data_IF_099248199020
#
_entry.id   IF_099248199020
#
_cell.length_a   1.000
_cell.length_b   1.000
_cell.length_c   1.000
_cell.angle_alpha   90.00
_cell.angle_beta   90.00
_cell.angle_gamma   90.00
#
_symmetry.space_group_name_H-M   'P 1'
#
loop_
_entity.id
_entity.type
_entity.pdbx_description
1 polymer ?
#
# COMPACT_ATOMS: atom_id res chain seq x y z
N UNK A 1 10.86 -45.33 -19.42
CA UNK A 1 9.90 -44.81 -20.15
C UNK A 1 10.60 -43.26 -21.01
N UNK A 2 10.97 -43.44 -22.42
CA UNK A 2 11.69 -41.86 -22.33
C UNK A 2 10.83 -41.20 -23.86
N UNK A 3 11.46 -39.96 -24.36
CA UNK A 3 11.07 -39.38 -25.12
C UNK A 3 11.50 -39.72 -26.20
N UNK A 4 11.08 -39.96 -27.81
CA UNK A 4 11.71 -40.59 -28.94
C UNK A 4 11.48 -39.52 -29.87
N UNK A 5 12.49 -38.89 -30.56
CA UNK A 5 12.10 -37.91 -31.53
C UNK A 5 13.24 -38.89 -32.89
N UNK A 6 12.38 -38.54 -33.71
CA UNK A 6 12.16 -39.37 -35.22
C UNK A 6 11.99 -37.47 -36.41
N UNK A 7 13.34 -38.09 -37.12
CA UNK A 7 13.62 -37.14 -38.02
C UNK A 7 13.30 -35.36 -38.18
N UNK A 8 13.62 -34.90 -36.78
CA UNK A 8 13.98 -33.48 -36.77
C UNK A 8 14.91 -33.17 -37.89
N UNK A 9 14.30 -31.85 -38.10
CA UNK A 9 14.82 -30.89 -39.86
C UNK A 9 14.77 -29.68 -39.29
N UNK A 10 14.71 -29.21 -38.36
CA UNK A 10 13.86 -27.42 -37.72
C UNK A 10 15.68 -26.85 -37.51
N UNK A 11 15.61 -25.92 -38.88
CA UNK A 11 16.13 -24.99 -38.76
C UNK A 11 17.63 -25.52 -39.68
N UNK A 12 18.99 -26.13 -38.71
CA UNK A 12 20.02 -27.07 -39.31
C UNK A 12 19.92 -28.03 -38.91
N UNK A 13 19.05 -28.79 -38.09
CA UNK A 13 18.94 -29.95 -38.00
C UNK A 13 18.54 -31.01 -39.18
N UNK A 14 19.82 -31.75 -39.40
CA UNK A 14 19.90 -33.16 -40.36
C UNK A 14 19.10 -34.15 -40.37
N UNK A 15 18.05 -34.22 -40.13
CA UNK A 15 17.21 -35.67 -40.38
C UNK A 15 17.83 -36.02 -39.15
N UNK A 16 17.68 -35.51 -37.69
CA UNK A 16 17.95 -36.08 -36.12
C UNK A 16 16.97 -36.98 -35.83
N UNK A 17 17.62 -38.52 -35.27
CA UNK A 17 17.20 -39.53 -34.42
C UNK A 17 17.41 -39.37 -33.17
N UNK A 18 16.61 -39.10 -32.01
CA UNK A 18 17.07 -39.35 -30.83
C UNK A 18 16.34 -39.29 -29.86
N UNK A 19 16.81 -40.25 -29.07
CA UNK A 19 15.79 -40.72 -28.11
C UNK A 19 16.80 -39.90 -26.26
N UNK A 20 15.38 -39.42 -25.58
CA UNK A 20 16.00 -38.95 -24.43
C UNK A 20 15.11 -39.43 -22.91
N UNK A 21 15.88 -39.77 -22.16
CA UNK A 21 15.25 -40.56 -21.16
C UNK A 21 14.50 -39.53 -20.25
N UNK A 22 12.89 -40.09 -19.58
CA UNK A 22 12.73 -39.55 -19.22
C UNK A 22 12.88 -39.88 -17.72
N UNK A 23 12.21 -38.59 -17.02
CA UNK A 23 12.41 -38.79 -15.27
C UNK A 23 14.50 -38.32 -14.53
N UNK A 24 14.87 -37.71 -15.81
CA UNK A 24 16.58 -37.33 -15.80
C UNK A 24 16.99 -36.02 -16.46
N UNK A 25 17.72 -35.59 -15.46
CA UNK A 25 18.28 -34.41 -16.54
C UNK A 25 19.22 -34.74 -17.59
N UNK A 26 18.82 -34.71 -18.32
CA UNK A 26 19.14 -34.77 -19.57
C UNK A 26 20.15 -33.02 -19.95
N UNK A 27 21.20 -33.23 -20.06
CA UNK A 27 21.99 -31.58 -20.53
C UNK A 27 22.82 -32.01 -22.13
N UNK A 28 21.69 -31.28 -23.37
CA UNK A 28 22.09 -30.85 -24.19
C UNK A 28 23.30 -29.95 -24.77
N UNK A 29 24.62 -30.62 -25.15
CA UNK A 29 25.56 -29.88 -25.20
C UNK A 29 26.61 -29.71 -26.50
N UNK A 30 27.44 -28.96 -27.07
CA UNK A 30 28.27 -28.89 -28.42
C UNK A 30 28.41 -27.15 -28.77
N UNK A 31 29.20 -26.89 -29.85
CA UNK A 31 29.86 -26.02 -30.44
C UNK A 31 28.28 -24.88 -30.26
N UNK A 32 28.55 -23.57 -30.69
CA UNK A 32 27.87 -22.41 -31.15
C UNK A 32 27.16 -23.04 -32.67
N UNK A 33 25.83 -22.63 -32.77
CA UNK A 33 25.40 -22.86 -33.82
C UNK A 33 24.74 -24.70 -34.57
N UNK A 34 25.51 -25.55 -33.13
CA UNK A 34 25.22 -27.00 -33.83
C UNK A 34 23.96 -27.36 -33.45
N UNK A 35 22.72 -26.90 -33.67
CA UNK A 35 21.40 -27.36 -33.31
C UNK A 35 20.83 -27.18 -31.84
N UNK A 36 21.50 -27.22 -31.41
CA UNK A 36 21.10 -27.72 -29.94
C UNK A 36 19.60 -26.72 -29.34
N UNK A 37 19.25 -25.33 -29.45
CA UNK A 37 18.30 -24.45 -29.30
C UNK A 37 16.95 -25.42 -30.47
N UNK A 38 17.51 -25.28 -31.75
CA UNK A 38 16.54 -26.09 -32.30
C UNK A 38 16.35 -27.24 -32.26
N UNK A 39 16.95 -28.43 -31.39
CA UNK A 39 16.63 -29.41 -31.17
C UNK A 39 15.78 -28.99 -29.83
N UNK A 40 15.93 -28.62 -28.71
CA UNK A 40 15.34 -28.12 -27.29
C UNK A 40 14.18 -27.21 -27.03
N UNK A 41 14.17 -26.07 -27.75
CA UNK A 41 12.97 -25.46 -27.96
C UNK A 41 12.62 -25.12 -29.13
N UNK A 42 13.06 -24.91 -30.52
CA UNK A 42 12.69 -25.17 -31.58
C UNK A 42 11.59 -26.07 -31.76
N UNK A 43 12.01 -27.42 -31.92
CA UNK A 43 11.48 -28.83 -31.63
C UNK A 43 11.11 -29.35 -30.44
N UNK A 44 11.34 -29.41 -29.60
CA UNK A 44 11.05 -30.46 -28.41
C UNK A 44 10.05 -29.40 -27.96
N UNK A 45 10.06 -28.04 -26.96
CA UNK A 45 9.55 -27.56 -26.44
C UNK A 45 8.50 -27.01 -27.45
N UNK A 46 8.52 -26.53 -28.66
CA UNK A 46 7.30 -26.18 -29.49
C UNK A 46 6.50 -27.24 -29.67
N UNK A 47 6.57 -28.14 -29.86
CA UNK A 47 5.84 -29.55 -30.37
C UNK A 47 5.27 -29.86 -28.75
N UNK A 48 5.90 -29.87 -27.57
CA UNK A 48 5.28 -30.48 -26.46
C UNK A 48 4.06 -29.03 -25.87
N UNK A 49 4.31 -27.50 -26.15
CA UNK A 49 3.11 -27.00 -25.72
C UNK A 49 2.22 -26.78 -27.02
N UNK A 50 2.41 -27.04 -28.28
CA UNK A 50 1.67 -27.32 -29.23
C UNK A 50 0.53 -28.17 -28.93
N UNK A 51 1.30 -29.57 -28.29
CA UNK A 51 0.14 -30.21 -28.57
C UNK A 51 -0.98 -30.79 -27.05
N UNK A 52 -0.03 -29.91 -26.04
CA UNK A 52 -0.67 -29.75 -24.72
C UNK A 52 -1.86 -28.25 -24.99
N UNK A 53 -1.88 -27.29 -25.77
CA UNK A 53 -2.51 -26.15 -25.98
C UNK A 53 -4.00 -27.01 -26.87
N UNK A 54 -3.61 -27.76 -27.89
CA UNK A 54 -4.32 -28.22 -28.73
C UNK A 54 -5.38 -29.47 -27.30
N UNK A 55 -5.11 -29.55 -26.70
CA UNK A 55 -6.04 -30.08 -25.52
C UNK A 55 -7.12 -29.47 -25.25
N UNK A 56 -6.45 -28.03 -24.65
CA UNK A 56 -7.24 -26.98 -23.96
C UNK A 56 -8.63 -26.97 -24.48
N UNK A 57 -9.14 -26.36 -25.21
CA UNK A 57 -10.08 -26.11 -25.90
C UNK A 57 -10.10 -26.27 -27.33
N UNK A 58 -11.66 -26.80 -27.78
CA UNK A 58 -11.74 -26.32 -29.37
C UNK A 58 -11.68 -25.38 -30.05
N UNK A 59 -11.73 -23.70 -29.34
CA UNK A 59 -11.75 -22.86 -29.63
C UNK A 59 -10.04 -22.87 -29.40
N UNK A 60 -9.26 -23.06 -29.03
CA UNK A 60 -7.87 -22.68 -28.68
C UNK A 60 -7.47 -23.45 -30.43
N UNK A 61 -8.00 -24.76 -30.44
CA UNK A 61 -7.58 -25.48 -31.67
C UNK A 61 -7.33 -24.51 -32.79
N UNK A 62 -8.43 -23.72 -32.93
CA UNK A 62 -8.30 -23.00 -34.44
C UNK A 62 -7.49 -22.04 -34.43
N UNK A 63 -6.93 -20.95 -33.46
CA UNK A 63 -5.92 -20.11 -33.01
C UNK A 63 -4.68 -21.27 -33.05
N UNK A 64 -4.55 -22.59 -33.07
CA UNK A 64 -3.74 -22.84 -32.55
C UNK A 64 -2.74 -23.35 -34.23
N UNK A 65 -3.47 -23.58 -35.39
CA UNK A 65 -3.66 -24.09 -37.02
C UNK A 65 -2.38 -22.96 -37.26
N UNK A 66 -2.39 -21.76 -36.70
CA UNK A 66 -1.21 -20.55 -37.29
C UNK A 66 0.12 -20.95 -36.30
N UNK A 67 -0.33 -21.33 -35.40
CA UNK A 67 1.62 -21.64 -34.87
C UNK A 67 2.35 -22.63 -36.26
N UNK A 68 3.06 -22.01 -36.08
CA UNK A 68 4.26 -23.23 -37.22
C UNK A 68 4.55 -24.59 -36.01
N UNK A 69 4.12 -25.49 -37.28
CA UNK A 69 4.45 -27.07 -36.55
C UNK A 69 6.22 -27.30 -37.07
N UNK A 70 6.83 -27.78 -36.08
CA UNK A 70 7.93 -27.86 -36.34
C UNK A 70 8.32 -29.13 -36.97
N UNK A 71 9.27 -28.86 -38.28
CA UNK A 71 9.40 -29.79 -38.91
C UNK A 71 10.55 -31.43 -38.56
N UNK A 72 9.45 -32.06 -37.76
CA UNK A 72 10.03 -33.52 -37.23
C UNK A 72 9.09 -34.50 -37.76
N UNK A 73 9.91 -35.64 -38.23
CA UNK A 73 8.26 -37.07 -38.84
C UNK A 73 7.60 -37.53 -37.56
N UNK A 74 8.34 -37.58 -36.34
CA UNK A 74 7.66 -37.83 -35.23
C UNK A 74 8.23 -37.85 -33.99
N UNK A 75 7.29 -37.39 -33.02
CA UNK A 75 7.85 -37.47 -31.63
C UNK A 75 6.61 -38.46 -30.83
N UNK A 76 7.46 -39.21 -29.98
CA UNK A 76 6.87 -40.18 -28.98
C UNK A 76 6.91 -39.88 -28.18
N UNK A 77 6.18 -40.15 -27.18
CA UNK A 77 6.02 -40.21 -25.53
C UNK A 77 6.27 -38.41 -24.92
N UNK A 78 6.48 -37.44 -25.52
CA UNK A 78 6.25 -35.88 -25.46
C UNK A 78 5.52 -35.86 -24.14
N UNK A 79 6.16 -35.20 -23.23
CA UNK A 79 5.22 -34.34 -22.47
C UNK A 79 4.85 -32.76 -22.43
N UNK A 80 3.78 -32.14 -21.71
CA UNK A 80 3.63 -31.29 -21.71
C UNK A 80 5.00 -30.57 -21.39
N UNK A 81 4.95 -29.29 -22.16
CA UNK A 81 6.72 -28.72 -21.86
C UNK A 81 6.84 -27.08 -21.59
N UNK A 82 7.68 -26.99 -20.61
CA UNK A 82 7.75 -25.34 -20.39
C UNK A 82 9.16 -25.37 -20.33
N UNK A 83 9.42 -24.01 -21.28
CA UNK A 83 10.77 -23.09 -21.64
C UNK A 83 11.06 -22.03 -20.12
N UNK A 84 12.29 -22.34 -19.91
CA UNK A 84 12.79 -21.35 -19.35
C UNK A 84 13.67 -21.04 -20.14
N UNK A 85 13.92 -19.75 -20.46
CA UNK A 85 14.80 -18.86 -21.13
C UNK A 85 15.26 -17.36 -20.59
N UNK A 86 16.31 -17.00 -21.34
CA UNK A 86 16.91 -15.82 -20.58
C UNK A 86 16.17 -14.55 -21.19
N UNK A 87 15.43 -14.82 -22.23
CA UNK A 87 14.92 -13.92 -22.77
C UNK A 87 13.68 -13.68 -22.21
N UNK A 88 13.53 -12.69 -20.75
CA UNK A 88 12.47 -12.37 -20.49
C UNK A 88 11.74 -11.84 -20.71
N UNK A 89 10.15 -11.75 -20.80
CA UNK A 89 9.67 -10.66 -21.66
C UNK A 89 9.28 -9.37 -20.64
N UNK A 90 9.49 -8.65 -21.10
CA UNK A 90 9.77 -7.30 -20.55
C UNK A 90 8.47 -7.03 -19.88
N UNK A 91 7.96 -7.43 -18.85
CA UNK A 91 7.23 -6.95 -18.09
C UNK A 91 6.39 -5.52 -18.25
N UNK A 92 5.28 -5.03 -17.81
CA UNK A 92 5.14 -3.71 -18.13
C UNK A 92 5.62 -2.47 -17.02
N UNK A 93 5.72 -1.36 -17.14
CA UNK A 93 5.98 -0.48 -16.40
C UNK A 93 5.64 -0.68 -14.51
N UNK A 94 4.46 -1.16 -14.39
CA UNK A 94 4.17 -1.44 -12.90
C UNK A 94 4.55 -2.96 -12.49
N UNK A 95 5.11 -3.91 -13.49
CA UNK A 95 5.33 -5.07 -12.86
C UNK A 95 6.74 -4.63 -11.49
N UNK A 96 6.81 -6.01 -11.35
CA UNK A 96 7.87 -5.73 -9.92
C UNK A 96 8.44 -7.20 -10.08
N UNK A 97 9.65 -7.47 -9.29
CA UNK A 97 9.90 -9.08 -8.78
C UNK A 97 8.11 -9.84 -8.20
N UNK A 98 7.72 -8.52 -6.82
CA UNK A 98 7.18 -9.05 -5.92
C UNK A 98 5.50 -9.56 -7.19
N UNK A 99 5.80 -9.19 -8.31
CA UNK A 99 4.21 -9.58 -9.12
C UNK A 99 5.09 -10.19 -9.78
N UNK A 100 5.78 -10.71 -10.27
CA UNK A 100 6.22 -11.58 -11.15
C UNK A 100 6.15 -13.12 -10.01
N UNK A 101 6.41 -12.85 -9.09
CA UNK A 101 6.56 -14.14 -8.21
C UNK A 101 5.95 -14.39 -7.42
N UNK A 102 4.29 -13.71 -7.69
CA UNK A 102 2.74 -13.70 -6.83
C UNK A 102 3.20 -13.50 -5.32
N UNK A 103 4.24 -13.14 -4.57
CA UNK A 103 4.68 -12.56 -3.29
C UNK A 103 3.78 -11.37 -3.36
N UNK A 104 3.34 -10.73 -4.00
CA UNK A 104 2.85 -9.71 -3.93
C UNK A 104 1.22 -10.23 -3.38
N UNK A 105 0.78 -10.65 -4.23
CA UNK A 105 -0.84 -11.42 -4.16
C UNK A 105 -0.77 -11.80 -2.82
N UNK A 106 0.03 -12.77 -2.04
CA UNK A 106 0.27 -13.24 -0.71
C UNK A 106 0.12 -12.09 0.16
N UNK A 107 1.33 -10.79 0.14
CA UNK A 107 1.39 -10.16 0.93
C UNK A 107 0.43 -9.54 1.07
N UNK A 108 -0.70 -9.14 0.12
CA UNK A 108 -2.08 -8.56 -0.02
C UNK A 108 -2.85 -9.02 0.91
N UNK A 109 -2.62 -10.57 0.82
CA UNK A 109 -4.05 -11.22 1.57
C UNK A 109 -3.73 -11.17 2.87
N UNK A 110 -2.32 -11.64 3.13
CA UNK A 110 -1.80 -11.20 4.98
C UNK A 110 -1.96 -10.20 4.93
N UNK A 111 -1.79 -9.34 4.81
CA UNK A 111 -2.18 -7.51 5.27
C UNK A 111 -3.35 -7.10 5.17
N UNK A 112 -4.48 -7.53 4.57
CA UNK A 112 -6.11 -7.81 4.32
C UNK A 112 -6.47 -8.52 5.28
N UNK A 113 -5.73 -9.65 5.64
CA UNK A 113 -6.35 -10.81 6.89
C UNK A 113 -6.56 -10.42 8.55
N UNK A 114 -4.78 -10.22 8.28
CA UNK A 114 -4.46 -10.11 9.97
C UNK A 114 -3.90 -8.93 10.00
N UNK A 115 -4.13 -7.96 9.04
CA UNK A 115 -3.06 -6.48 9.02
C UNK A 115 -4.41 -6.15 10.61
N UNK A 116 -3.48 -5.07 11.18
CA UNK A 116 -3.88 -4.32 12.25
C UNK A 116 -3.64 -2.55 12.08
N UNK A 117 -4.94 -2.48 11.86
CA UNK A 117 -4.52 -0.58 11.75
C UNK A 117 -4.64 0.02 12.81
N UNK A 118 -3.59 0.91 12.91
CA UNK A 118 -3.48 1.55 14.46
C UNK A 118 -3.46 3.57 13.89
N UNK A 119 -4.13 4.02 14.83
CA UNK A 119 -4.02 5.28 14.63
C UNK A 119 -2.43 6.11 14.44
N UNK A 120 -1.89 7.16 13.36
CA UNK A 120 -0.99 7.91 13.43
C UNK A 120 -0.72 9.02 14.74
N UNK A 121 -2.34 9.19 15.50
CA UNK A 121 -2.04 10.45 16.31
C UNK A 121 -1.09 9.52 17.79
N UNK A 122 -2.67 8.28 18.02
CA UNK A 122 -2.14 7.87 19.36
C UNK A 122 -1.71 6.69 19.30
N UNK A 123 -1.40 5.75 18.27
CA UNK A 123 -0.64 4.86 18.08
C UNK A 123 -1.29 3.78 18.36
N UNK A 124 -2.84 3.97 18.91
CA UNK A 124 -3.51 3.22 19.12
C UNK A 124 -4.40 2.05 17.67
N UNK A 125 -5.02 0.57 17.96
CA UNK A 125 -5.56 0.15 17.45
C UNK A 125 -6.86 0.66 16.99
N UNK A 126 -7.06 1.16 15.70
CA UNK A 126 -8.46 1.10 15.20
C UNK A 126 -9.25 0.19 15.00
N UNK A 127 -10.64 0.36 16.03
CA UNK A 127 -11.31 -0.96 15.78
C UNK A 127 -12.92 -0.51 15.28
N UNK A 128 -13.87 -1.56 15.36
CA UNK A 128 -15.16 -1.02 14.52
C UNK A 128 -15.69 -2.35 15.34
N UNK A 129 -16.41 -1.93 16.46
CA UNK A 129 -17.48 -2.43 17.35
C UNK A 129 -18.69 -2.85 16.36
N UNK A 130 -19.26 -3.95 16.67
CA UNK A 130 -20.62 -4.91 16.22
C UNK A 130 -21.16 -5.02 17.35
N UNK A 131 -22.68 -4.74 16.90
CA UNK A 131 -23.84 -5.11 17.97
C UNK A 131 -23.51 -6.34 19.05
N UNK A 132 -22.68 -7.59 18.88
CA UNK A 132 -22.49 -8.64 19.33
C UNK A 132 -21.42 -8.11 20.89
N UNK A 133 -20.67 -7.54 19.89
CA UNK A 133 -18.79 -7.17 20.79
C UNK A 133 -19.73 -6.19 21.95
N UNK A 134 -20.28 -5.27 21.70
CA UNK A 134 -21.22 -4.81 22.92
C UNK A 134 -22.10 -5.44 23.69
N UNK A 135 -23.19 -6.36 23.47
CA UNK A 135 -23.56 -7.68 23.88
C UNK A 135 -23.02 -8.35 24.84
N UNK A 136 -21.62 -9.04 24.16
CA UNK A 136 -20.80 -9.85 24.55
C UNK A 136 -20.51 -9.21 25.79
N UNK A 137 -19.96 -7.81 25.89
CA UNK A 137 -19.52 -7.26 26.80
C UNK A 137 -20.68 -6.91 27.99
N UNK A 138 -21.78 -6.45 27.79
CA UNK A 138 -22.48 -6.33 28.50
C UNK A 138 -22.93 -7.54 29.23
N UNK A 139 -23.32 -9.22 28.54
CA UNK A 139 -23.27 -10.49 29.41
C UNK A 139 -21.53 -10.68 30.29
N UNK A 140 -20.80 -10.07 30.32
CA UNK A 140 -19.67 -10.56 30.13
C UNK A 140 -18.99 -9.93 31.94
N UNK A 141 -19.35 -8.49 31.72
CA UNK A 141 -18.37 -7.31 32.27
C UNK A 141 -18.62 -7.34 34.02
N UNK A 142 -19.86 -8.60 34.44
CA UNK A 142 -20.08 -8.86 35.87
C UNK A 142 -20.75 -8.13 36.79
N UNK A 143 -21.16 -6.19 36.50
CA UNK A 143 -21.39 -5.17 37.08
C UNK A 143 -23.36 -5.55 37.39
N UNK A 144 -23.69 -5.67 38.45
CA UNK A 144 -25.08 -5.52 39.02
C UNK A 144 -25.93 -4.90 38.26
N UNK A 145 -25.37 -3.64 37.78
CA UNK A 145 -26.44 -2.11 36.60
C UNK A 145 -25.05 -1.99 35.85
N UNK A 146 -26.08 -1.81 34.34
CA UNK A 146 -25.16 -1.40 33.50
C UNK A 146 -26.55 -0.41 33.12
N UNK A 147 -25.79 0.77 32.41
CA UNK A 147 -26.64 1.97 31.27
C UNK A 147 -26.16 1.63 30.01
N UNK A 148 -26.58 1.56 29.11
CA UNK A 148 -26.57 1.61 27.58
C UNK A 148 -26.92 3.55 27.35
N UNK A 149 -25.91 4.54 27.33
CA UNK A 149 -25.86 5.31 26.80
C UNK A 149 -25.14 5.98 25.67
N UNK A 150 -25.99 6.70 24.53
CA UNK A 150 -25.57 6.89 23.00
C UNK A 150 -25.20 8.71 23.22
N UNK A 151 -24.02 8.94 23.04
CA UNK A 151 -23.39 10.25 23.31
C UNK A 151 -23.94 11.11 22.33
N UNK A 152 -24.91 12.65 22.62
CA UNK A 152 -25.49 13.52 22.07
C UNK A 152 -24.88 14.72 21.51
N UNK A 153 -24.50 14.43 20.03
CA UNK A 153 -23.70 15.51 19.47
C UNK A 153 -24.56 16.43 19.37
N UNK A 154 -24.21 17.86 19.71
CA UNK A 154 -25.06 19.18 19.02
C UNK A 154 -25.07 19.19 17.65
N UNK A 155 -26.51 19.51 17.23
CA UNK A 155 -26.55 18.99 15.89
C UNK A 155 -26.81 20.61 15.51
N UNK A 156 -26.75 20.80 13.84
CA UNK A 156 -26.34 22.16 13.72
C UNK A 156 -27.44 23.06 13.18
N UNK A 157 -28.79 21.86 13.01
CA UNK A 157 -30.09 21.76 13.11
C UNK A 157 -30.84 22.63 13.89
N UNK A 158 -30.39 22.46 14.87
CA UNK A 158 -31.51 23.08 16.05
C UNK A 158 -30.82 23.01 17.24
N UNK A 159 -31.61 23.67 18.44
CA UNK A 159 -31.07 23.99 19.63
C UNK A 159 -31.56 23.05 20.56
N UNK A 160 -29.96 22.87 21.11
CA UNK A 160 -30.04 21.38 22.18
C UNK A 160 -31.70 21.34 23.13
N UNK A 161 -32.77 22.05 23.39
CA UNK A 161 -33.64 22.25 23.93
C UNK A 161 -34.75 21.17 22.95
N UNK A 162 -34.82 22.28 21.91
CA UNK A 162 -35.55 21.36 20.67
C UNK A 162 -35.36 19.84 20.54
N UNK A 163 -33.60 19.69 20.70
CA UNK A 163 -33.44 17.97 20.40
C UNK A 163 -33.74 17.17 21.55
N UNK A 164 -34.06 17.67 22.62
CA UNK A 164 -34.47 17.19 23.54
C UNK A 164 -35.95 16.86 23.73
N UNK A 165 -36.74 17.98 22.94
CA UNK A 165 -37.92 17.88 23.30
C UNK A 165 -38.68 16.76 21.70
N UNK A 166 -37.86 16.41 21.12
CA UNK A 166 -38.17 15.51 19.96
C UNK A 166 -38.21 14.01 20.32
N UNK A 167 -36.54 14.37 21.36
CA UNK A 167 -36.42 12.66 21.99
C UNK A 167 -37.46 12.15 22.54
N UNK A 168 -38.03 13.22 23.46
CA UNK A 168 -38.83 12.91 24.48
C UNK A 168 -40.34 12.59 24.03
N UNK A 169 -40.91 13.31 22.94
CA UNK A 169 -42.14 12.90 21.92
C UNK A 169 -41.28 11.32 21.51
N UNK A 170 -40.43 11.14 21.20
CA UNK A 170 -40.08 9.87 20.79
C UNK A 170 -39.91 8.57 22.15
N UNK A 171 -40.37 9.08 23.02
CA UNK A 171 -40.72 8.43 24.54
C UNK A 171 -39.41 7.80 24.86
N UNK A 172 -38.05 8.36 24.94
CA UNK A 172 -36.87 8.72 25.78
C UNK A 172 -37.81 9.60 27.17
N UNK A 173 -36.70 8.94 28.40
CA UNK A 173 -37.53 9.87 29.41
C UNK A 173 -36.07 10.09 30.49
N UNK A 174 -34.62 9.87 29.78
CA UNK A 174 -33.58 10.06 30.96
C UNK A 174 -32.78 10.32 29.76
N UNK A 175 -31.81 10.76 30.68
CA UNK A 175 -30.49 11.35 29.87
C UNK A 175 -29.20 11.17 30.76
N UNK A 176 -28.49 11.37 30.29
CA UNK A 176 -26.62 11.20 31.15
C UNK A 176 -26.18 12.18 31.32
N UNK A 177 -25.67 12.98 32.58
CA UNK A 177 -25.21 14.32 32.73
C UNK A 177 -23.79 14.01 33.35
N UNK A 178 -23.03 15.28 33.75
CA UNK A 178 -22.09 14.86 34.95
C UNK A 178 -22.27 14.39 36.15
N UNK A 179 -23.54 14.66 36.63
CA UNK A 179 -23.68 14.05 37.96
C UNK A 179 -24.19 12.40 37.69
N UNK A 180 -24.81 11.72 36.39
CA UNK A 180 -25.32 10.77 36.22
C UNK A 180 -26.64 10.60 35.31
N UNK A 181 -27.19 9.51 35.54
CA UNK A 181 -28.59 9.17 34.72
C UNK A 181 -29.71 10.21 35.30
N UNK A 182 -30.23 10.95 34.99
CA UNK A 182 -31.40 12.00 35.17
C UNK A 182 -32.53 12.00 34.41
N UNK A 183 -33.65 12.43 34.83
CA UNK A 183 -35.01 12.50 34.20
C UNK A 183 -35.01 13.98 33.33
N UNK A 184 -35.50 13.54 32.30
CA UNK A 184 -35.86 14.70 31.32
C UNK A 184 -36.30 15.83 31.83
N UNK A 185 -37.49 15.37 32.59
CA UNK A 185 -37.99 16.66 33.48
C UNK A 185 -37.49 17.60 34.54
N UNK A 186 -36.33 16.73 34.75
CA UNK A 186 -35.29 17.71 35.90
C UNK A 186 -34.61 18.54 35.46
N UNK A 187 -34.31 18.28 34.48
CA UNK A 187 -32.73 18.68 33.94
C UNK A 187 -32.50 19.86 33.95
N UNK A 188 -33.02 21.27 35.27
CA UNK A 188 -32.15 22.60 35.62
C UNK A 188 -31.13 22.77 35.42
N UNK A 189 -30.88 23.36 34.44
CA UNK A 189 -29.44 24.09 34.13
C UNK A 189 -28.14 23.11 33.96
N UNK A 190 -28.64 21.71 33.73
CA UNK A 190 -27.78 20.80 33.66
C UNK A 190 -27.29 20.34 32.04
N UNK A 191 -25.95 19.98 31.69
CA UNK A 191 -25.35 19.75 30.42
C UNK A 191 -25.62 18.04 30.41
N UNK A 192 -25.98 17.93 28.96
CA UNK A 192 -26.79 16.39 28.72
C UNK A 192 -25.60 16.31 27.47
N UNK A 193 -24.94 15.18 28.51
CA UNK A 193 -23.60 14.41 27.66
C UNK A 193 -24.04 13.06 26.75
N UNK A 194 -25.31 12.99 27.34
CA UNK A 194 -25.50 11.55 26.51
C UNK A 194 -27.39 11.40 26.79
N UNK A 195 -27.75 10.32 26.01
CA UNK A 195 -29.38 9.62 25.97
C UNK A 195 -28.92 8.41 26.81
N UNK A 196 -30.08 8.33 27.50
CA UNK A 196 -29.76 6.77 28.34
C UNK A 196 -30.98 5.99 27.67
N UNK A 197 -30.54 5.11 26.76
CA UNK A 197 -31.61 4.40 25.73
C UNK A 197 -32.14 2.88 26.60
N UNK A 198 -31.14 2.15 27.04
CA UNK A 198 -31.62 0.79 28.22
C UNK A 198 -31.09 0.68 29.52
N UNK A 199 -31.33 0.04 30.22
CA UNK A 199 -30.62 -0.02 31.80
C UNK A 199 -30.71 -1.93 31.47
N UNK A 200 -29.56 -2.39 31.96
CA UNK A 200 -29.57 -3.44 32.55
C UNK A 200 -29.16 -3.98 33.81
N UNK A 201 -29.71 -5.42 34.37
CA UNK A 201 -28.59 -6.18 35.30
C UNK A 201 -28.34 -7.21 34.41
N UNK A 202 -27.29 -8.27 34.93
CA UNK A 202 -26.65 -9.63 34.51
C UNK A 202 -27.82 -10.54 34.45
N UNK A 203 -28.81 -10.47 35.10
CA UNK A 203 -29.60 -11.03 35.27
C UNK A 203 -31.02 -10.72 33.91
N UNK A 204 -31.22 -9.67 33.72
CA UNK A 204 -32.15 -9.05 32.75
C UNK A 204 -31.30 -9.22 31.05
N UNK A 205 -30.10 -9.13 31.10
CA UNK A 205 -29.43 -9.05 30.01
C UNK A 205 -29.16 -10.46 29.38
N UNK A 206 -29.31 -11.55 30.13
CA UNK A 206 -29.14 -13.09 29.73
C UNK A 206 -30.31 -13.73 29.50
N UNK A 207 -31.28 -13.19 29.94
CA UNK A 207 -33.01 -13.74 29.63
C UNK A 207 -33.58 -13.21 28.74
N UNK A 208 -33.02 -11.77 27.83
CA UNK A 208 -33.45 -11.45 26.51
C UNK A 208 -32.17 -10.92 25.84
N UNK A 209 -31.46 -11.56 25.61
CA UNK A 209 -30.53 -10.72 24.71
C UNK A 209 -30.58 -10.02 23.12
N UNK A 210 -32.18 -10.49 22.82
CA UNK A 210 -32.66 -10.13 21.69
C UNK A 210 -32.95 -8.49 21.86
N UNK A 211 -33.58 -8.48 23.18
CA UNK A 211 -33.67 -6.67 23.39
C UNK A 211 -32.21 -6.05 23.87
N UNK A 212 -31.38 -6.51 24.67
CA UNK A 212 -30.05 -5.68 24.55
C UNK A 212 -29.50 -5.37 23.31
N UNK A 213 -29.41 -6.48 21.92
CA UNK A 213 -29.57 -6.16 20.59
C UNK A 213 -30.11 -5.08 20.29
N UNK A 214 -31.09 -4.73 19.98
CA UNK A 214 -32.01 -3.86 19.87
C UNK A 214 -32.04 -2.57 20.02
N UNK A 215 -31.61 -2.67 21.62
CA UNK A 215 -31.52 -1.79 22.74
C UNK A 215 -29.99 -0.70 21.95
N UNK A 216 -29.10 -1.55 21.90
CA UNK A 216 -27.38 -1.42 21.45
C UNK A 216 -27.81 -0.37 19.75
N UNK A 217 -28.47 -1.56 19.13
CA UNK A 217 -28.31 -0.99 17.74
C UNK A 217 -29.00 0.97 17.74
N UNK A 218 -30.09 0.79 19.06
CA UNK A 218 -30.88 2.24 18.45
C UNK A 218 -29.50 2.97 19.21
N UNK A 219 -29.07 2.64 20.53
CA UNK A 219 -27.38 3.57 21.32
C UNK A 219 -26.47 4.16 20.26
N UNK A 220 -26.44 2.88 19.55
CA UNK A 220 -25.37 3.49 18.08
C UNK A 220 -26.08 4.26 16.91
N UNK A 221 -27.11 4.05 16.57
CA UNK A 221 -27.84 4.76 15.86
C UNK A 221 -27.94 6.28 16.24
N UNK A 222 -28.59 6.52 17.78
CA UNK A 222 -28.74 7.96 17.81
C UNK A 222 -27.47 8.48 18.74
N UNK A 223 -26.57 7.91 18.42
CA UNK A 223 -25.14 8.34 19.06
C UNK A 223 -24.22 8.29 18.18
N UNK A 224 -24.47 8.46 16.56
CA UNK A 224 -23.97 8.54 15.77
C UNK A 224 -22.68 7.88 15.48
N UNK A 225 -23.18 6.40 15.56
CA UNK A 225 -22.30 5.52 16.06
C UNK A 225 -21.19 4.99 16.87
N UNK A 226 -21.65 5.83 18.21
CA UNK A 226 -20.62 5.27 19.08
C UNK A 226 -22.07 4.98 20.35
N UNK A 227 -21.53 4.25 21.05
CA UNK A 227 -22.38 3.98 22.59
C UNK A 227 -21.26 3.58 23.45
N UNK A 228 -21.87 3.65 24.47
CA UNK A 228 -20.63 4.11 25.95
C UNK A 228 -21.66 2.90 26.66
N UNK A 229 -21.28 2.05 27.48
CA UNK A 229 -21.85 0.93 28.60
C UNK A 229 -21.23 1.38 30.09
N UNK A 230 -21.92 2.09 30.74
CA UNK A 230 -21.43 3.15 32.25
C UNK A 230 -22.09 1.74 33.61
N UNK A 231 -20.63 1.36 33.67
CA UNK A 231 -21.52 0.46 35.23
C UNK A 231 -20.86 0.93 36.14
N UNK A 232 -21.63 0.55 37.60
CA UNK A 232 -21.63 1.44 38.82
C UNK A 232 -20.81 0.01 39.67
N UNK A 233 -19.39 0.22 40.00
CA UNK A 233 -18.54 0.03 41.42
C UNK A 233 -19.61 -0.58 42.20
N UNK A 234 -19.15 -1.49 43.23
CA UNK A 234 -19.48 -1.29 44.78
C UNK A 234 -18.87 -0.15 45.44
N UNK A 235 -17.99 0.23 45.03
CA UNK A 235 -17.68 1.73 45.59
C UNK A 235 -18.19 3.05 45.29
N UNK A 236 -19.11 3.23 44.56
CA UNK A 236 -19.71 4.41 43.98
C UNK A 236 -19.40 4.79 42.44
N UNK A 237 -17.81 4.32 42.56
CA UNK A 237 -17.47 4.39 41.14
C UNK A 237 -18.60 4.29 39.68
N UNK A 238 -18.42 5.41 38.84
CA UNK A 238 -19.01 4.80 37.34
C UNK A 238 -17.45 4.96 36.33
N UNK A 239 -17.52 3.66 36.06
CA UNK A 239 -16.68 3.27 34.46
C UNK A 239 -17.80 3.11 32.82
N UNK A 240 -16.83 3.45 32.07
CA UNK A 240 -17.15 3.63 31.15
C UNK A 240 -16.39 2.51 29.69
N UNK A 241 -17.01 2.20 29.38
CA UNK A 241 -16.14 1.45 27.70
C UNK A 241 -17.19 1.95 27.01
N UNK A 242 -16.30 2.43 25.80
CA UNK A 242 -16.57 3.71 24.71
C UNK A 242 -16.75 2.45 23.51
N UNK A 243 -17.95 1.91 22.62
CA UNK A 243 -17.84 1.42 21.08
C UNK A 243 -18.46 2.34 20.11
N UNK A 244 -17.77 1.49 19.20
CA UNK A 244 -17.67 2.34 17.94
C UNK A 244 -17.80 1.82 16.69
N UNK A 245 -19.33 2.00 16.46
CA UNK A 245 -19.61 0.93 14.98
C UNK A 245 -19.00 1.50 13.82
N UNK A 246 -18.08 2.81 13.72
CA UNK A 246 -17.32 3.15 12.92
C UNK A 246 -15.70 2.78 12.89
N UNK A 247 -14.72 2.60 11.43
CA UNK A 247 -13.78 2.58 11.86
C UNK A 247 -13.01 3.74 11.76
N UNK A 248 -13.00 4.36 12.91
CA UNK A 248 -12.70 5.33 13.60
C UNK A 248 -11.64 5.80 14.74
N UNK A 249 -10.99 6.31 14.53
CA UNK A 249 -10.20 6.93 15.71
C UNK A 249 -9.09 8.34 15.57
N UNK A 250 -8.93 8.67 17.19
CA UNK A 250 -8.84 10.22 16.88
C UNK A 250 -9.23 11.27 16.04
N UNK A 251 -10.49 11.07 15.86
CA UNK A 251 -11.05 12.04 14.90
C UNK A 251 -11.25 11.62 13.25
N UNK A 252 -10.39 10.61 13.20
CA UNK A 252 -10.10 10.22 11.97
C UNK A 252 -10.89 9.02 10.95
N UNK A 253 -11.77 8.82 10.14
CA UNK A 253 -12.11 7.43 9.70
C UNK A 253 -10.64 6.91 8.92
N UNK A 254 -10.78 5.65 8.91
CA UNK A 254 -9.46 4.84 8.31
C UNK A 254 -11.00 3.58 7.51
N UNK A 255 -10.17 3.45 5.99
CA UNK A 255 -10.38 2.15 4.75
C UNK A 255 -9.82 0.85 5.83
N UNK A 256 -11.37 0.10 5.94
CA UNK A 256 -11.19 -1.13 6.65
C UNK A 256 -9.99 -1.68 5.35
N UNK A 257 -9.00 -2.86 5.90
CA UNK A 257 -8.18 -3.17 5.21
C UNK A 257 -8.73 -4.51 4.03
N UNK A 258 -8.36 -4.00 2.83
CA UNK A 258 -9.19 -5.01 1.94
C UNK A 258 -7.70 -6.23 0.93
N UNK A 259 -7.94 -6.81 -0.19
CA UNK A 259 -6.85 -7.04 -0.54
C UNK A 259 -6.51 -6.42 -1.83
N UNK A 260 -7.28 -5.38 -1.88
CA UNK A 260 -7.13 -3.89 -3.18
C UNK A 260 -6.59 -2.70 -2.52
N UNK A 261 -6.65 -2.89 -1.51
CA UNK A 261 -6.13 -1.77 -0.79
C UNK A 261 -4.39 -1.57 -0.72
N UNK A 262 -3.99 -3.01 -0.69
CA UNK A 262 -2.68 -3.38 -1.10
C UNK A 262 -1.88 -3.69 -2.46
N UNK A 263 -2.64 -3.63 -3.39
CA UNK A 263 -2.85 -3.40 -4.83
C UNK A 263 -2.81 -2.16 -5.54
N UNK A 264 -0.80 -2.19 -5.93
CA UNK A 264 -1.14 -0.92 -6.78
C UNK A 264 -1.47 -1.16 -8.09
N UNK A 265 -1.92 -1.80 -8.47
CA UNK A 265 -2.49 -2.15 -10.09
C UNK A 265 -4.02 -1.75 -9.88
N UNK A 266 -4.99 -1.35 -8.99
CA UNK A 266 -5.75 -0.89 -8.69
C UNK A 266 -6.16 0.44 -7.98
N UNK A 267 -6.67 1.03 -8.76
CA UNK A 267 -7.02 3.01 -8.43
C UNK A 267 -7.04 2.83 -6.90
N UNK A 268 -8.11 1.81 -6.10
CA UNK A 268 -8.11 1.46 -4.75
C UNK A 268 -6.91 1.75 -3.82
N UNK A 269 -5.77 0.95 -4.35
CA UNK A 269 -4.58 0.75 -3.13
C UNK A 269 -3.32 1.05 -3.75
N UNK A 270 -3.46 1.87 -5.55
CA UNK A 270 -2.53 2.61 -5.80
C UNK A 270 -2.44 4.13 -5.69
N UNK A 271 -1.02 4.69 -5.45
CA UNK A 271 -0.88 5.83 -5.01
C UNK A 271 -1.39 7.08 -5.88
N UNK A 272 -2.01 7.57 -5.35
CA UNK A 272 -2.86 8.88 -5.90
C UNK A 272 -1.54 10.03 -7.12
N UNK A 273 -0.18 9.72 -6.12
CA UNK A 273 0.82 10.96 -7.07
C UNK A 273 1.25 10.01 -8.50
N UNK A 274 1.81 8.85 -8.09
CA UNK A 274 2.26 7.85 -9.12
C UNK A 274 1.77 6.81 -10.25
N UNK A 275 0.20 6.74 -10.11
CA UNK A 275 -0.61 5.89 -10.14
C UNK A 275 -0.39 4.89 -10.31
N UNK A 276 0.36 4.22 -9.11
CA UNK A 276 1.23 2.68 -8.76
C UNK A 276 2.17 2.82 -9.81
N UNK A 277 2.93 3.38 -10.47
CA UNK A 277 4.31 3.46 -10.85
C UNK A 277 5.59 3.66 -10.41
N UNK A 278 5.37 4.21 -8.89
CA UNK A 278 6.53 3.84 -7.92
C UNK A 278 7.34 4.91 -7.93
N UNK A 279 7.43 5.88 -9.79
CA UNK A 279 7.86 7.28 -9.52
C UNK A 279 7.36 8.01 -10.81
N UNK A 280 7.83 9.37 -10.53
CA UNK A 280 6.74 10.40 -10.87
C UNK A 280 7.86 11.12 -11.83
N UNK A 281 7.97 11.94 -12.85
CA UNK A 281 8.66 12.89 -13.59
C UNK A 281 9.16 14.01 -12.65
N UNK A 282 9.78 13.85 -12.07
CA UNK A 282 10.95 14.84 -11.50
C UNK A 282 12.09 15.47 -11.84
N UNK A 283 13.22 15.61 -11.06
CA UNK A 283 14.67 16.33 -11.38
C UNK A 283 15.36 14.89 -10.65
N UNK A 284 16.10 14.40 -11.98
CA UNK A 284 16.44 13.48 -11.85
C UNK A 284 18.41 13.93 -11.02
N UNK A 285 18.49 12.77 -10.15
CA UNK A 285 19.54 13.60 -9.17
C UNK A 285 21.25 12.93 -9.91
N UNK A 286 20.88 11.71 -11.37
CA UNK A 286 21.87 11.46 -11.93
C UNK A 286 22.55 12.40 -13.12
N UNK A 287 21.08 12.88 -13.58
CA UNK A 287 21.34 13.84 -14.68
C UNK A 287 21.88 15.29 -13.74
N UNK A 288 21.55 15.83 -12.47
CA UNK A 288 22.18 16.70 -11.73
C UNK A 288 23.44 16.56 -11.56
N UNK A 289 23.96 15.35 -10.99
CA UNK A 289 25.54 15.23 -10.63
C UNK A 289 25.24 14.07 -11.59
N UNK A 290 26.25 13.92 -12.81
CA UNK A 290 26.23 13.09 -13.37
C UNK A 290 27.39 12.32 -13.22
N UNK A 291 28.73 13.09 -12.42
CA UNK A 291 29.98 12.47 -12.13
C UNK A 291 30.13 12.84 -10.85
N UNK A 292 30.09 11.92 -9.76
CA UNK A 292 30.24 11.65 -8.58
C UNK A 292 31.40 12.00 -7.65
N UNK A 293 32.61 11.87 -8.95
CA UNK A 293 34.01 12.07 -8.53
C UNK A 293 34.33 13.27 -8.19
N UNK A 294 33.22 13.93 -8.99
CA UNK A 294 33.70 15.66 -8.56
C UNK A 294 33.62 16.32 -7.16
N UNK A 295 34.04 17.25 -7.03
CA UNK A 295 33.22 18.12 -5.73
C UNK A 295 32.18 18.95 -6.00
N UNK A 296 32.29 19.93 -4.85
CA UNK A 296 30.96 20.82 -4.97
C UNK A 296 31.27 22.12 -5.79
N UNK A 297 32.77 22.44 -5.42
CA UNK A 297 33.43 23.67 -5.89
C UNK A 297 34.09 23.37 -7.18
N UNK A 298 34.47 21.74 -7.65
CA UNK A 298 34.81 21.87 -8.92
C UNK A 298 33.48 21.50 -10.32
N UNK A 299 32.48 22.13 -9.43
CA UNK A 299 31.17 21.85 -10.15
C UNK A 299 30.50 20.42 -10.20
N UNK A 300 30.42 19.72 -9.16
CA UNK A 300 29.49 18.30 -9.17
C UNK A 300 28.28 18.61 -9.73
N UNK A 301 27.55 19.97 -9.34
CA UNK A 301 26.13 20.19 -10.17
C UNK A 301 26.32 20.88 -11.44
N UNK A 302 25.67 19.59 -12.18
CA UNK A 302 26.14 20.20 -13.40
C UNK A 302 24.71 21.15 -13.58
N UNK A 303 24.10 21.47 -13.04
CA UNK A 303 22.91 22.91 -13.82
C UNK A 303 23.74 24.17 -13.05
N UNK A 304 25.00 23.44 -12.49
CA UNK A 304 25.57 25.42 -11.74
C UNK A 304 27.05 25.31 -12.84
N UNK A 305 26.82 24.84 -13.32
CA UNK A 305 28.44 24.78 -14.70
C UNK A 305 28.40 26.04 -15.64
N UNK A 306 27.25 26.51 -15.71
CA UNK A 306 27.02 27.44 -17.09
C UNK A 306 27.79 29.13 -16.10
N UNK A 307 27.73 30.10 -16.93
CA UNK A 307 28.22 31.26 -16.28
C UNK A 307 27.31 32.24 -15.34
N UNK A 308 26.14 32.19 -15.95
CA UNK A 308 25.06 32.78 -15.37
C UNK A 308 24.46 32.27 -14.11
N UNK A 309 24.95 30.59 -14.22
CA UNK A 309 24.22 29.80 -13.18
C UNK A 309 25.27 29.63 -12.18
N UNK A 310 26.46 29.34 -12.09
CA UNK A 310 27.52 29.68 -11.44
C UNK A 310 27.67 30.03 -10.04
N UNK A 311 26.51 31.44 -10.20
CA UNK A 311 26.49 32.48 -8.86
C UNK A 311 25.69 31.46 -7.49
N UNK A 312 25.38 30.54 -8.19
CA UNK A 312 24.14 29.34 -7.38
C UNK A 312 25.72 28.79 -6.41
N UNK A 313 26.76 27.96 -7.37
CA UNK A 313 27.74 27.05 -6.57
C UNK A 313 28.60 28.15 -5.39
N UNK A 314 29.04 29.36 -6.63
CA UNK A 314 29.64 30.73 -5.74
C UNK A 314 29.26 30.82 -4.54
N UNK A 315 27.75 31.16 -4.43
CA UNK A 315 27.05 31.62 -2.73
C UNK A 315 27.15 30.24 -1.81
N UNK A 316 27.00 28.38 -2.20
CA UNK A 316 27.04 27.29 -1.17
C UNK A 316 28.69 27.85 -1.13
N UNK A 317 29.87 27.51 -1.91
CA UNK A 317 31.12 27.61 -1.58
C UNK A 317 31.44 28.40 -0.44
N UNK A 318 31.11 29.84 -0.19
CA UNK A 318 30.81 30.94 0.66
C UNK A 318 30.30 30.97 2.02
N UNK A 319 29.10 29.86 1.94
CA UNK A 319 28.55 29.81 2.54
C UNK A 319 28.74 28.25 3.39
N UNK A 320 29.82 27.66 2.60
CA UNK A 320 30.06 26.31 2.62
C UNK A 320 30.78 25.92 4.30
N UNK A 321 31.68 27.00 5.01
CA UNK A 321 32.11 27.27 6.26
C UNK A 321 30.91 27.46 7.24
N UNK A 322 30.14 28.22 6.81
CA UNK A 322 29.06 28.35 8.42
C UNK A 322 27.94 27.26 8.02
N UNK A 323 27.73 26.28 7.50
CA UNK A 323 27.28 24.94 7.20
C UNK A 323 27.74 23.46 7.19
N UNK A 324 28.95 23.57 7.51
CA UNK A 324 29.64 22.45 7.95
C UNK A 324 29.89 21.22 6.84
N UNK A 325 30.12 22.27 5.63
CA UNK A 325 29.96 21.11 3.77
C UNK A 325 31.25 21.27 3.82
N UNK A 326 31.60 19.97 3.35
CA UNK A 326 33.47 20.08 2.35
C UNK A 326 33.19 19.99 1.00
N UNK A 327 33.12 21.44 0.63
CA UNK A 327 33.14 21.30 -0.90
C UNK A 327 34.46 21.31 -1.96
N UNK A 328 35.08 20.54 -0.92
CA UNK A 328 36.18 20.26 -1.90
C UNK A 328 36.47 18.67 -1.91
N UNK A 329 35.66 17.79 -1.07
CA UNK A 329 35.01 16.46 -1.00
C UNK A 329 34.76 16.08 -2.31
N UNK A 330 35.33 14.97 -3.02
CA UNK A 330 33.92 14.22 -3.93
C UNK A 330 32.47 13.56 -3.48
N UNK A 331 31.59 14.40 -4.14
CA UNK A 331 30.30 13.84 -4.13
C UNK A 331 29.79 12.87 -3.68
N UNK A 332 30.55 11.73 -4.10
CA UNK A 332 30.47 10.50 -3.89
C UNK A 332 30.76 9.95 -2.15
N UNK A 333 31.84 10.92 -1.46
CA UNK A 333 32.57 11.12 -0.28
C UNK A 333 31.41 11.61 0.80
N UNK A 334 30.54 12.56 0.53
CA UNK A 334 29.57 13.34 1.32
C UNK A 334 29.02 12.06 2.18
N UNK A 335 28.84 12.66 3.12
CA UNK A 335 27.26 11.94 3.72
C UNK A 335 25.62 12.10 2.94
N UNK A 336 25.21 10.89 3.33
CA UNK A 336 23.80 11.26 3.08
C UNK A 336 23.24 12.64 3.54
N UNK A 337 23.23 12.98 4.73
CA UNK A 337 22.82 14.04 5.42
C UNK A 337 23.34 15.96 4.43
N UNK A 338 24.73 15.63 4.36
CA UNK A 338 25.22 16.63 3.55
C UNK A 338 24.75 16.61 2.20
N UNK A 339 24.47 15.59 1.35
CA UNK A 339 23.98 15.79 0.25
C UNK A 339 22.43 16.22 0.27
N UNK A 340 21.60 16.01 1.10
CA UNK A 340 20.70 16.30 1.52
C UNK A 340 20.30 17.90 1.71
N UNK A 341 21.07 18.51 2.49
CA UNK A 341 21.67 20.11 2.78
C UNK A 341 21.83 20.79 1.57
N UNK A 342 22.25 20.24 0.31
CA UNK A 342 22.86 20.50 -0.97
C UNK A 342 21.37 20.72 -1.77
N UNK A 343 20.95 19.68 -1.61
CA UNK A 343 19.44 19.38 -2.21
C UNK A 343 18.53 20.62 -2.08
N UNK A 344 18.36 20.64 -0.27
CA UNK A 344 17.38 21.05 0.07
C UNK A 344 17.67 23.07 0.97
N UNK A 345 19.44 23.29 1.03
CA UNK A 345 19.98 24.26 1.14
C UNK A 345 19.42 24.57 2.53
N UNK A 346 20.26 25.77 3.17
CA UNK A 346 20.06 26.07 4.38
C UNK A 346 19.32 27.54 4.52
N UNK A 347 19.98 28.52 5.80
CA UNK A 347 19.85 29.65 5.67
C UNK A 347 20.43 30.52 5.11
N UNK A 348 21.75 29.93 4.81
CA UNK A 348 23.08 30.49 4.45
C UNK A 348 23.30 30.74 2.48
N UNK A 349 22.26 29.43 2.00
CA UNK A 349 22.41 29.41 0.99
C UNK A 349 21.35 28.30 0.29
N UNK A 350 20.98 28.54 -1.07
CA UNK A 350 19.53 28.07 -1.21
C UNK A 350 19.92 26.82 -2.38
N UNK A 351 19.39 25.50 -1.84
CA UNK A 351 19.70 24.52 -2.62
C UNK A 351 19.09 24.18 -3.76
N UNK A 352 19.72 23.10 -4.85
CA UNK A 352 19.03 22.54 -6.11
C UNK A 352 17.65 22.54 -5.98
N UNK A 353 16.86 22.30 -5.40
CA UNK A 353 15.23 22.52 -5.61
C UNK A 353 14.76 23.83 -5.66
N UNK A 354 15.16 24.97 -4.71
CA UNK A 354 14.88 26.10 -4.53
C UNK A 354 15.70 26.67 -6.24
N UNK A 355 16.74 26.05 -6.99
CA UNK A 355 17.01 26.25 -8.34
C UNK A 355 15.97 26.27 -9.05
N UNK A 356 15.48 25.06 -8.67
CA UNK A 356 14.61 24.22 -10.27
C UNK A 356 13.09 25.31 -9.96
N UNK A 357 12.91 25.33 -8.63
CA UNK A 357 11.46 26.12 -8.14
C UNK A 357 11.83 27.29 -9.11
N UNK A 358 13.06 28.22 -9.24
CA UNK A 358 12.58 29.13 -9.80
C UNK A 358 12.68 29.19 -11.28
N UNK A 359 13.54 28.13 -11.68
CA UNK A 359 13.02 28.21 -13.23
C UNK A 359 11.92 27.69 -13.31
N UNK A 360 10.96 26.71 -12.66
CA UNK A 360 9.58 26.31 -13.10
C UNK A 360 9.07 27.60 -12.86
N UNK A 361 8.96 28.51 -11.79
CA UNK A 361 8.36 29.66 -11.79
C UNK A 361 8.38 31.10 -12.63
N UNK A 362 9.54 30.20 -14.23
CA UNK A 362 10.07 31.45 -15.08
C UNK A 362 9.62 30.47 -16.07
N UNK A 363 9.19 29.42 -16.16
CA UNK A 363 8.63 28.27 -17.30
C UNK A 363 8.15 28.93 -18.57
N UNK A 364 7.56 30.41 -18.78
CA UNK A 364 7.04 30.90 -19.54
C UNK A 364 8.49 31.09 -20.62
N UNK A 365 9.69 30.93 -20.16
CA UNK A 365 10.68 31.62 -20.96
C UNK A 365 11.02 29.89 -21.62
N UNK A 366 11.22 29.58 -22.85
CA UNK A 366 11.82 28.65 -23.68
C UNK A 366 13.01 27.68 -23.00
N UNK A 367 14.05 28.53 -22.86
CA UNK A 367 15.49 28.20 -22.23
C UNK A 367 15.37 27.96 -21.02
N UNK A 368 14.09 28.36 -20.30
CA UNK A 368 14.34 27.30 -18.54
C UNK A 368 13.68 26.33 -18.93
N UNK A 369 12.60 25.80 -19.77
CA UNK A 369 12.06 24.75 -19.80
C UNK A 369 12.98 23.52 -20.26
N UNK A 370 14.02 24.24 -21.66
CA UNK A 370 14.75 23.33 -22.15
C UNK A 370 15.87 22.86 -21.07
N UNK A 371 15.89 24.08 -19.91
CA UNK A 371 16.58 23.47 -19.28
C UNK A 371 16.19 22.35 -18.12
N UNK A 372 14.95 22.62 -17.47
CA UNK A 372 14.44 21.59 -16.71
C UNK A 372 14.42 20.47 -17.86
N UNK A 373 14.09 20.33 -19.28
CA UNK A 373 13.97 19.02 -19.43
C UNK A 373 15.18 18.10 -19.45
N UNK A 374 16.23 18.78 -19.81
CA UNK A 374 17.63 17.91 -19.80
C UNK A 374 17.60 17.27 -18.42
N UNK A 375 17.61 17.82 -17.00
CA UNK A 375 17.59 17.03 -15.86
C UNK A 375 16.14 16.68 -15.11
N UNK A 376 15.27 16.60 -16.27
CA UNK A 376 13.90 15.62 -15.91
C UNK A 376 14.23 14.30 -16.18
N UNK A 377 13.71 13.00 -15.46
CA UNK A 377 13.68 12.13 -15.12
C UNK A 377 12.83 11.27 -14.71
N UNK A 378 13.01 9.71 -14.70
CA UNK A 378 11.86 9.09 -13.47
C UNK A 378 12.52 9.01 -12.15
N UNK A 379 12.00 10.02 -11.26
CA UNK A 379 12.48 9.63 -9.99
C UNK A 379 11.59 9.14 -8.79
N UNK A 380 11.87 8.24 -7.82
CA UNK A 380 10.99 7.81 -6.82
C UNK A 380 10.40 8.97 -6.48
N UNK A 381 8.48 8.39 -6.51
CA UNK A 381 7.83 9.41 -5.96
C UNK A 381 7.98 9.35 -4.59
N UNK A 382 7.52 10.94 -4.41
CA UNK A 382 7.89 11.84 -2.85
C UNK A 382 6.76 11.52 -2.56
N UNK A 383 5.86 11.30 -2.54
CA UNK A 383 4.43 10.24 -1.64
C UNK A 383 4.63 8.85 -1.29
N UNK A 384 4.91 8.08 -2.21
CA UNK A 384 5.04 6.69 -2.20
C UNK A 384 6.61 6.35 -1.56
N UNK A 385 7.38 6.97 -1.98
CA UNK A 385 8.68 6.91 -1.58
C UNK A 385 9.47 5.40 -2.65
N UNK A 386 8.71 4.99 -4.05
CA UNK A 386 8.57 3.78 -4.75
C UNK A 386 7.75 2.55 -4.29
N UNK A 387 7.42 2.45 -3.32
CA UNK A 387 6.11 1.59 -2.89
C UNK A 387 5.17 1.53 -4.13
N UNK A 388 4.42 2.66 -4.70
CA UNK A 388 3.42 2.21 -5.56
C UNK A 388 2.04 2.04 -4.93
N UNK A 389 2.23 2.02 -3.36
CA UNK A 389 0.50 1.92 -2.77
C UNK A 389 0.44 3.38 -2.26
N UNK A 390 -0.54 3.10 -1.85
CA UNK A 390 -2.27 4.33 -1.21
C UNK A 390 -1.02 4.68 0.22
N UNK A 391 -1.42 6.18 0.64
CA UNK A 391 -1.11 6.05 2.22
C UNK A 391 -1.65 5.51 3.24
N UNK A 392 -3.40 4.92 2.93
CA UNK A 392 -3.67 4.27 3.83
C UNK A 392 -3.34 2.86 4.13
N UNK A 393 -2.52 2.58 3.79
CA UNK A 393 -1.79 1.38 3.86
C UNK A 393 -0.87 1.62 4.87
N UNK A 394 -0.28 2.50 5.16
CA UNK A 394 0.72 2.73 6.26
C UNK A 394 0.37 2.88 7.63
N UNK A 395 -1.04 3.08 7.66
CA UNK A 395 -1.80 2.48 9.27
C UNK A 395 -1.86 1.28 9.50
N UNK A 396 -1.69 0.25 8.10
CA UNK A 396 -1.80 -1.39 8.54
C UNK A 396 -1.27 -1.77 9.04
N UNK A 397 -0.63 -2.72 9.94
CA UNK A 397 0.70 -2.97 10.46
C UNK A 397 0.18 -4.43 10.48
N UNK A 398 1.98 -5.82 10.18
CA UNK A 398 1.57 -7.01 10.51
C UNK A 398 2.80 -7.30 11.55
N UNK A 399 2.42 -7.53 13.05
CA UNK A 399 3.88 -7.17 13.88
C UNK A 399 3.89 -6.12 14.16
N UNK A 400 4.64 -5.03 13.89
CA UNK A 400 5.43 -3.92 14.11
C UNK A 400 6.08 -3.12 11.94
N UNK A 401 5.40 -4.21 11.28
CA UNK A 401 5.90 -3.72 9.88
C UNK A 401 4.65 -3.51 8.88
N UNK A 402 4.55 -2.23 8.15
CA UNK A 402 3.65 -2.06 7.20
C UNK A 402 4.02 -3.07 5.94
N UNK A 403 3.10 -2.92 4.93
CA UNK A 403 3.60 -3.38 3.32
C UNK A 403 4.27 -2.38 2.94
N UNK A 404 4.43 -0.91 3.01
CA UNK A 404 5.34 0.02 2.70
C UNK A 404 6.85 -0.44 2.99
N UNK A 405 6.73 -0.99 4.01
CA UNK A 405 8.67 -0.98 4.84
C UNK A 405 8.60 -2.43 4.05
N UNK A 406 7.75 -3.51 3.97
CA UNK A 406 8.54 -5.12 3.45
C UNK A 406 8.76 -4.52 1.99
N UNK A 407 7.86 -3.87 1.43
CA UNK A 407 8.26 -3.39 0.11
C UNK A 407 9.73 -3.11 -0.74
N UNK A 408 10.36 -2.28 0.70
CA UNK A 408 11.64 -1.59 0.56
C UNK A 408 12.45 -2.38 1.02
N UNK A 409 12.32 -3.96 2.12
CA UNK A 409 13.29 -4.46 2.19
C UNK A 409 13.73 -5.57 0.73
N UNK A 410 15.39 -5.56 1.02
CA UNK A 410 16.02 -6.58 0.17
C UNK A 410 15.19 -8.03 0.43
N UNK A 411 15.10 -9.09 -0.33
CA UNK A 411 14.82 -10.40 -0.43
C UNK A 411 15.83 -11.45 0.94
N UNK A 412 16.83 -10.68 1.62
CA UNK A 412 17.38 -11.52 2.94
C UNK A 412 16.76 -10.91 4.24
N UNK A 413 16.69 -9.12 4.10
CA UNK A 413 15.70 -8.46 5.21
C UNK A 413 14.59 -8.88 5.48
N UNK A 414 13.60 -9.36 4.49
CA UNK A 414 12.06 -9.97 4.82
C UNK A 414 12.65 -11.46 4.98
#
# INVERSE_FOLDING_TARGET
MKIDIHGAKVHNLKDVDVSIPKEKLTVVTGLSGSGKSSLAFDTLYAEGQRRYVESLSSYARQFLGRLDKPDVDRIDGLSPAVAIEQRSASGGPRSTVATRTEIMDHLRMLFARIGVTKSPISGEVVRKDRVTDVVDHILTCGAERMMLVAPLAPRNDRSPEDQLRVLQQQGYTRVWTAEGAMRMDSLDGHDVLGLVVDRFSPQSAAEDEGRVADSVETALFEGGGRCQVWTTSEDGKAESVEFNDRFERDGMVFPEPTPDMFNFNSPVGACGTCEGYGHVLGIDPDKVVPDPTRSLYDGAVAPWRGERTGRWRERLVMAAGAADLPVHTPWQKLTDAQRELVWNGCAHFKGIHAFFDMLEAKSYKIQNRVMISRYRGRTKCTTCHGTRIGPDARHVFVGDVTIHDVLRMTVEEA
#
